data_IF_651024548841
#
_entry.id   IF_651024548841
#
_cell.length_a   1.000
_cell.length_b   1.000
_cell.length_c   1.000
_cell.angle_alpha   90.00
_cell.angle_beta   90.00
_cell.angle_gamma   90.00
#
_symmetry.space_group_name_H-M   'P 1'
#
loop_
_entity.id
_entity.type
_entity.pdbx_description
1 polymer ?
#
# COMPACT_ATOMS: atom_id res chain seq x y z
N UNK A 1 -34.14 6.26 -14.22
CA UNK A 1 -33.34 7.23 -13.10
C UNK A 1 -33.61 6.69 -11.77
N UNK A 2 -32.13 5.98 -11.22
CA UNK A 2 -31.52 5.37 -10.36
C UNK A 2 -30.16 6.40 -9.76
N UNK A 3 -30.42 7.35 -8.90
CA UNK A 3 -28.90 8.06 -8.57
C UNK A 3 -28.79 7.11 -7.13
N UNK A 4 -27.89 6.17 -7.43
CA UNK A 4 -26.84 5.90 -6.09
C UNK A 4 -25.52 7.10 -5.92
N UNK A 5 -25.58 8.13 -4.84
CA UNK A 5 -24.35 8.66 -5.02
C UNK A 5 -24.27 8.34 -4.11
N UNK A 6 -22.75 7.33 -3.43
CA UNK A 6 -21.79 8.16 -2.28
C UNK A 6 -20.50 7.49 -2.27
N UNK A 7 -19.32 7.99 -2.65
CA UNK A 7 -18.13 8.17 -2.86
C UNK A 7 -17.13 7.75 -3.91
N UNK A 8 -16.82 8.88 -5.22
CA UNK A 8 -15.45 8.96 -5.57
C UNK A 8 -14.77 8.22 -6.02
N UNK A 9 -15.09 7.86 -7.04
CA UNK A 9 -13.49 8.22 -8.18
C UNK A 9 -14.98 7.57 -9.61
N UNK A 10 -15.19 8.53 -10.45
CA UNK A 10 -16.04 7.49 -11.55
C UNK A 10 -14.84 7.79 -12.74
N UNK A 11 -14.37 6.64 -12.69
CA UNK A 11 -14.11 6.10 -14.30
C UNK A 11 -15.23 6.24 -15.32
N UNK A 12 -14.92 7.05 -15.94
CA UNK A 12 -16.35 7.34 -17.36
C UNK A 12 -16.06 6.36 -18.17
N UNK A 13 -16.87 5.03 -18.28
CA UNK A 13 -16.64 3.73 -19.45
C UNK A 13 -17.14 4.62 -20.26
N UNK A 14 -16.83 4.86 -21.50
CA UNK A 14 -17.37 5.27 -23.00
C UNK A 14 -18.62 4.33 -23.60
N UNK A 15 -19.79 4.15 -22.94
CA UNK A 15 -20.86 3.91 -23.62
C UNK A 15 -20.85 3.35 -25.24
N UNK A 16 -19.87 2.90 -25.86
CA UNK A 16 -20.58 2.32 -27.26
C UNK A 16 -19.50 0.72 -27.55
N UNK A 17 -20.66 0.21 -28.33
CA UNK A 17 -20.51 -0.49 -29.55
C UNK A 17 -20.77 -2.14 -28.48
N UNK A 18 -22.00 -3.29 -28.29
CA UNK A 18 -22.52 -4.28 -28.21
C UNK A 18 -21.82 -4.92 -29.33
N UNK A 19 -21.93 -6.11 -29.05
CA UNK A 19 -21.61 -7.16 -30.35
C UNK A 19 -20.44 -7.94 -30.52
N UNK A 20 -19.52 -8.62 -29.34
CA UNK A 20 -18.47 -9.73 -29.13
C UNK A 20 -17.72 -9.73 -28.05
N UNK A 21 -17.36 -10.87 -27.61
CA UNK A 21 -16.97 -11.93 -26.86
C UNK A 21 -15.91 -11.47 -25.82
N UNK A 22 -15.80 -11.18 -24.44
CA UNK A 22 -15.59 -11.74 -23.25
C UNK A 22 -16.23 -10.49 -21.88
N UNK A 23 -16.85 -11.34 -20.69
CA UNK A 23 -17.48 -10.59 -19.59
C UNK A 23 -16.41 -10.35 -18.75
N UNK A 24 -15.83 -8.74 -18.71
CA UNK A 24 -15.34 -8.08 -17.96
C UNK A 24 -16.08 -7.03 -17.53
N UNK A 25 -16.84 -7.09 -16.56
CA UNK A 25 -17.59 -5.81 -15.81
C UNK A 25 -16.78 -4.72 -15.33
N UNK A 26 -17.04 -3.45 -15.79
CA UNK A 26 -16.62 -2.57 -15.31
C UNK A 26 -16.47 -2.42 -13.75
N UNK A 27 -16.94 -3.05 -12.97
CA UNK A 27 -17.44 -3.98 -11.60
C UNK A 27 -16.26 -5.13 -11.00
N UNK A 28 -15.50 -5.37 -11.92
CA UNK A 28 -14.43 -6.16 -11.85
C UNK A 28 -13.19 -5.85 -10.95
N UNK A 29 -12.64 -6.04 -10.00
CA UNK A 29 -11.35 -5.69 -9.34
C UNK A 29 -10.48 -6.54 -10.09
N UNK A 30 -9.72 -5.96 -10.51
CA UNK A 30 -8.50 -7.04 -11.01
C UNK A 30 -7.81 -7.71 -9.64
N UNK A 31 -7.61 -9.02 -10.39
CA UNK A 31 -7.01 -10.09 -9.32
C UNK A 31 -5.84 -9.34 -8.87
N UNK A 32 -5.11 -10.18 -7.78
CA UNK A 32 -3.97 -9.30 -6.82
C UNK A 32 -2.89 -9.28 -8.33
N UNK A 33 -2.02 -8.47 -8.18
CA UNK A 33 -0.49 -8.07 -8.86
C UNK A 33 -0.86 -7.25 -10.47
N UNK A 34 -2.38 -7.23 -10.58
CA UNK A 34 -2.32 -6.37 -11.73
C UNK A 34 -3.34 -4.89 -11.41
N UNK A 35 -3.53 -3.94 -12.24
CA UNK A 35 -4.25 -3.08 -12.21
C UNK A 35 -4.86 -1.95 -13.63
N UNK A 36 -5.25 -1.02 -13.40
CA UNK A 36 -6.07 -0.03 -14.45
C UNK A 36 -7.07 -0.54 -15.73
N UNK A 37 -7.19 -0.24 -16.47
CA UNK A 37 -8.29 -0.49 -17.48
C UNK A 37 -7.87 -2.19 -17.79
N UNK A 38 -9.08 -2.92 -18.22
CA UNK A 38 -8.96 -4.29 -18.54
C UNK A 38 -7.59 -5.47 -17.77
N UNK A 39 -7.25 -4.59 -16.51
CA UNK A 39 -6.41 -5.36 -15.77
C UNK A 39 -4.39 -5.56 -16.28
N UNK A 40 -4.54 -4.48 -17.32
CA UNK A 40 -3.33 -4.45 -18.27
C UNK A 40 -1.97 -4.23 -18.00
N UNK A 41 -2.05 -3.51 -16.77
CA UNK A 41 -0.69 -2.92 -15.94
C UNK A 41 -0.88 -4.51 -14.98
N UNK A 42 1.38 -3.91 -15.10
CA UNK A 42 1.39 -4.94 -13.71
C UNK A 42 1.60 -3.96 -12.36
N UNK A 43 1.15 -4.08 -11.00
CA UNK A 43 1.48 -3.99 -10.04
C UNK A 43 3.12 -3.59 -9.59
N UNK A 44 4.19 -3.11 -9.18
CA UNK A 44 5.63 -2.91 -8.67
C UNK A 44 6.06 -2.99 -7.59
N UNK A 45 4.80 -3.29 -6.56
CA UNK A 45 4.72 -3.40 -4.97
C UNK A 45 6.07 -3.99 -4.83
N UNK A 46 6.47 -3.71 -3.80
CA UNK A 46 8.17 -5.01 -3.07
C UNK A 46 7.67 -5.13 -1.83
N UNK A 47 7.89 -5.85 -1.14
CA UNK A 47 8.10 -6.57 0.60
C UNK A 47 6.43 -6.68 1.16
N UNK A 48 5.91 -7.45 -0.08
CA UNK A 48 4.60 -7.47 0.25
C UNK A 48 3.84 -6.69 0.39
N UNK A 49 3.78 -5.59 -0.28
CA UNK A 49 2.86 -4.62 -0.18
C UNK A 49 1.73 -4.80 -1.08
N UNK A 50 0.37 -3.93 -0.39
CA UNK A 50 -0.52 -4.38 -1.04
C UNK A 50 -0.78 -3.30 -2.35
N UNK A 51 -1.01 -4.11 -3.44
CA UNK A 51 -1.37 -3.58 -4.90
C UNK A 51 -3.03 -2.81 -4.54
N UNK A 52 -3.53 -1.41 -4.93
CA UNK A 52 -4.52 -0.86 -5.61
C UNK A 52 -5.18 -1.61 -6.44
N UNK A 53 -5.81 -2.18 -7.08
CA UNK A 53 -6.01 -2.07 -8.32
C UNK A 53 -7.20 -1.32 -9.25
N UNK A 54 -7.39 -0.39 -8.58
CA UNK A 54 -8.17 0.99 -9.07
C UNK A 54 -6.99 1.88 -9.87
N UNK A 55 -5.71 2.11 -8.96
CA UNK A 55 -4.74 3.39 -9.23
C UNK A 55 -3.65 2.70 -9.48
N UNK A 56 -3.19 1.39 -9.18
CA UNK A 56 -1.61 0.88 -9.23
C UNK A 56 -1.38 1.10 -8.00
N UNK A 57 -1.35 1.99 -7.27
CA UNK A 57 -0.83 2.42 -5.89
C UNK A 57 -0.41 1.51 -4.90
N UNK A 58 0.91 1.20 -4.47
CA UNK A 58 1.07 0.47 -3.39
C UNK A 58 0.82 0.88 -1.93
N UNK A 59 0.13 -0.01 -1.74
CA UNK A 59 -0.25 0.60 0.57
C UNK A 59 0.83 -0.75 1.32
N UNK A 60 2.10 0.19 2.00
CA UNK A 60 3.25 -0.36 1.98
C UNK A 60 2.82 -1.32 2.82
N UNK A 61 3.73 -2.12 3.86
CA UNK A 61 3.45 -3.30 4.80
C UNK A 61 4.52 -2.11 5.90
N UNK A 62 3.93 -2.15 7.54
CA UNK A 62 5.03 -1.39 8.33
C UNK A 62 6.65 -1.89 8.12
N UNK A 63 7.14 -0.75 7.98
CA UNK A 63 8.99 -1.14 8.01
C UNK A 63 9.55 -0.30 6.77
N UNK A 64 8.30 0.14 6.00
CA UNK A 64 8.64 0.52 4.43
C UNK A 64 8.17 1.67 4.01
N UNK A 65 8.64 2.54 2.97
CA UNK A 65 7.93 3.66 1.96
C UNK A 65 8.05 3.45 0.72
N UNK A 66 7.93 4.45 0.43
CA UNK A 66 8.53 4.73 -1.12
C UNK A 66 6.72 4.52 -2.22
N UNK A 67 7.14 5.04 -3.51
CA UNK A 67 6.03 4.81 -4.47
C UNK A 67 5.50 3.08 -4.48
N UNK A 68 7.00 2.08 -4.54
CA UNK A 68 6.92 0.81 -4.47
C UNK A 68 7.19 -0.12 -3.68
N UNK A 69 7.07 0.38 -2.48
CA UNK A 69 7.36 0.23 -0.96
C UNK A 69 8.93 -0.53 -1.15
N UNK A 70 9.75 -0.14 -1.79
CA UNK A 70 10.92 -0.78 -1.76
C UNK A 70 12.24 -0.13 -0.92
N UNK A 71 11.79 1.42 -0.35
CA UNK A 71 12.50 1.74 0.82
C UNK A 71 11.97 1.59 1.91
N UNK A 72 13.17 1.13 2.78
CA UNK A 72 13.34 0.60 4.41
C UNK A 72 12.56 2.22 4.99
N UNK A 73 12.45 2.11 6.21
CA UNK A 73 12.30 2.90 7.38
C UNK A 73 13.84 3.82 7.69
N UNK A 74 13.93 5.13 7.63
CA UNK A 74 14.91 5.61 8.48
C UNK A 74 14.70 5.42 9.59
N UNK A 75 16.31 5.57 10.22
CA UNK A 75 16.57 5.37 11.57
C UNK A 75 15.31 6.76 11.84
N UNK A 76 15.06 5.80 13.19
CA UNK A 76 14.31 7.09 14.47
C UNK A 76 12.74 6.43 13.90
N UNK A 77 12.36 6.36 12.59
CA UNK A 77 11.10 6.03 11.90
C UNK A 77 10.31 4.57 11.90
N UNK A 78 9.29 4.21 12.28
CA UNK A 78 8.51 2.99 12.35
C UNK A 78 7.14 2.92 11.55
N UNK A 79 6.51 1.95 11.02
CA UNK A 79 4.93 1.68 10.87
C UNK A 79 4.73 1.97 9.53
N UNK A 80 3.68 1.85 9.42
CA UNK A 80 2.85 1.93 7.75
C UNK A 80 3.57 3.39 6.91
N UNK A 81 4.23 3.52 6.05
CA UNK A 81 4.48 4.79 5.43
C UNK A 81 6.40 5.38 6.03
N UNK A 82 6.77 4.68 7.80
CA UNK A 82 7.43 5.32 8.26
C UNK A 82 6.86 6.74 8.88
N UNK A 83 5.72 6.64 9.04
CA UNK A 83 4.57 7.80 9.32
C UNK A 83 4.85 8.30 10.99
N UNK A 84 5.41 6.84 11.73
CA UNK A 84 5.54 7.22 13.13
C UNK A 84 6.99 7.38 13.69
N UNK A 85 7.47 8.16 14.99
CA UNK A 85 8.87 8.36 15.30
C UNK A 85 8.69 7.76 16.69
N UNK A 86 9.98 6.82 16.54
CA UNK A 86 10.53 6.41 17.73
C UNK A 86 11.07 6.99 18.23
N UNK A 87 10.69 6.38 20.17
CA UNK A 87 10.79 7.20 21.24
C UNK A 87 11.81 6.47 21.93
N UNK A 88 12.77 5.83 21.34
CA UNK A 88 14.12 4.92 21.85
C UNK A 88 14.67 5.73 22.16
N UNK A 89 15.15 5.59 23.94
CA UNK A 89 16.45 6.07 24.39
C UNK A 89 18.06 5.31 24.47
N UNK A 90 19.09 6.62 24.55
CA UNK A 90 20.22 5.80 24.68
C UNK A 90 21.18 5.38 23.36
N UNK A 91 20.18 6.17 22.40
CA UNK A 91 20.92 5.22 21.23
C UNK A 91 20.37 3.14 21.06
N UNK A 92 19.50 2.91 21.68
CA UNK A 92 18.56 2.03 21.26
C UNK A 92 18.22 2.01 20.05
N UNK A 93 18.46 0.68 18.76
CA UNK A 93 18.25 0.67 17.73
C UNK A 93 16.27 0.34 17.90
N UNK A 94 15.69 1.23 17.19
CA UNK A 94 14.18 1.30 17.03
C UNK A 94 13.54 0.28 15.81
N UNK A 95 13.02 -0.82 15.74
CA UNK A 95 12.40 -1.41 15.16
C UNK A 95 11.82 -0.71 14.04
N UNK A 96 11.92 -0.72 12.95
CA UNK A 96 11.04 0.04 12.00
C UNK A 96 9.83 -0.64 11.49
N UNK A 97 9.44 -1.71 11.95
CA UNK A 97 7.72 -2.32 11.38
C UNK A 97 6.71 -2.12 13.05
N UNK A 98 7.30 -2.26 13.82
CA UNK A 98 6.47 -1.67 15.11
C UNK A 98 6.75 -0.99 15.89
N UNK A 99 8.31 -0.26 16.20
CA UNK A 99 8.97 0.62 17.15
C UNK A 99 9.39 -0.12 18.18
N UNK A 100 9.36 -0.98 18.19
CA UNK A 100 10.03 -2.27 19.62
C UNK A 100 11.29 -1.08 19.20
N UNK A 101 11.86 -1.28 20.97
CA UNK A 101 13.67 -0.32 20.86
C UNK A 101 14.49 -1.87 21.73
N UNK A 102 15.30 -2.12 20.60
CA UNK A 102 16.33 -3.16 20.99
C UNK A 102 17.54 -2.43 21.86
N UNK A 103 17.42 -2.65 23.04
CA UNK A 103 18.90 -1.86 23.86
C UNK A 103 19.86 -3.04 23.47
N UNK A 104 21.22 -1.85 23.24
CA UNK A 104 22.54 -2.97 23.07
C UNK A 104 22.44 -3.25 24.50
N UNK A 105 23.49 -4.78 24.60
CA UNK A 105 23.92 -5.08 26.23
C UNK A 105 23.92 -4.79 27.46
N UNK A 106 23.21 -4.52 28.26
CA UNK A 106 23.68 -4.17 29.29
C UNK A 106 22.24 -3.24 29.99
N UNK A 107 21.70 -2.52 29.10
CA UNK A 107 20.43 -1.85 29.72
C UNK A 107 19.06 -2.92 29.41
N UNK A 108 18.09 -2.66 30.75
CA UNK A 108 16.63 -3.44 30.67
C UNK A 108 15.60 -2.46 30.63
N UNK A 109 15.00 -2.31 29.82
CA UNK A 109 13.97 -1.29 29.23
C UNK A 109 13.05 -1.40 28.33
N UNK A 110 11.95 -0.86 27.82
CA UNK A 110 11.32 -1.22 26.88
C UNK A 110 11.14 -0.26 25.65
N UNK A 111 11.19 1.73 27.04
CA UNK A 111 11.63 2.99 25.90
C UNK A 111 13.16 3.90 26.75
#
# INVERSE_FOLDING_TARGET
MFFRLLKHQIILCPTQYASDITFYRCDEVCSSGTWGVYCSQQCACQNDAKCMPSTGQCLCTPGWKGTNCDQSCDEGTYGQNCSENCECRNGAFCNPIDGSCNCTSGFKGYK
#
